data_IF_529331293654
#
_entry.id   IF_529331293654
#
_cell.length_a   1.000
_cell.length_b   1.000
_cell.length_c   1.000
_cell.angle_alpha   90.00
_cell.angle_beta   90.00
_cell.angle_gamma   90.00
#
_symmetry.space_group_name_H-M   'P 1'
#
loop_
_entity.id
_entity.type
_entity.pdbx_description
1 polymer ?
#
# COMPACT_ATOMS: atom_id res chain seq x y z
N UNK A 1 9.45 6.41 7.75
CA UNK A 1 10.96 6.16 9.02
C UNK A 1 11.79 6.96 8.29
N UNK A 2 12.45 6.51 6.83
CA UNK A 2 13.52 7.97 6.90
C UNK A 2 13.25 8.87 6.25
N UNK A 3 12.33 9.16 5.80
CA UNK A 3 11.59 10.93 5.32
C UNK A 3 11.81 11.56 6.89
N UNK A 4 10.89 11.10 7.64
CA UNK A 4 10.46 11.69 8.83
C UNK A 4 11.57 11.77 9.93
N UNK A 5 12.68 10.90 9.56
CA UNK A 5 14.16 10.68 10.95
C UNK A 5 13.77 10.02 12.22
N UNK A 6 12.31 9.37 12.08
CA UNK A 6 11.53 8.52 12.91
C UNK A 6 12.57 7.75 14.18
N UNK A 7 13.50 8.19 14.65
CA UNK A 7 14.02 7.30 15.59
C UNK A 7 13.64 6.42 16.30
N UNK A 8 12.36 6.20 17.29
CA UNK A 8 11.59 5.32 17.67
C UNK A 8 11.37 4.18 17.12
N UNK A 9 11.30 4.18 15.33
CA UNK A 9 11.12 3.06 14.85
C UNK A 9 12.17 2.21 13.91
N UNK A 10 13.28 2.90 14.56
CA UNK A 10 14.36 1.66 14.07
C UNK A 10 14.53 0.92 14.58
N UNK A 11 14.13 0.27 16.11
CA UNK A 11 14.34 -0.85 16.55
C UNK A 11 12.90 -2.07 15.78
N UNK A 12 12.13 -1.68 15.27
CA UNK A 12 10.77 -2.00 14.64
C UNK A 12 10.98 -2.13 13.54
N UNK A 13 12.13 -1.59 12.63
CA UNK A 13 12.61 -1.52 11.08
C UNK A 13 12.30 -2.95 10.44
N UNK A 14 12.91 -3.90 11.33
CA UNK A 14 12.92 -5.62 10.88
C UNK A 14 11.58 -6.34 10.68
N UNK A 15 10.77 -5.21 11.33
CA UNK A 15 9.54 -6.21 11.25
C UNK A 15 8.36 -5.64 10.24
N UNK A 16 9.01 -4.48 10.15
CA UNK A 16 8.65 -3.91 8.88
C UNK A 16 9.03 -4.39 7.46
N UNK A 17 9.96 -4.24 7.18
CA UNK A 17 10.47 -4.92 6.02
C UNK A 17 10.41 -6.12 6.01
N UNK A 18 10.07 -6.83 7.09
CA UNK A 18 9.36 -8.48 6.46
C UNK A 18 8.15 -8.52 6.55
N UNK A 19 7.58 -7.20 6.49
CA UNK A 19 5.79 -7.37 6.34
C UNK A 19 5.27 -6.70 4.52
N UNK A 20 6.57 -5.83 4.77
CA UNK A 20 7.01 -5.09 3.20
C UNK A 20 6.94 -6.41 1.94
N UNK A 21 7.63 -7.37 2.75
CA UNK A 21 7.95 -8.51 2.11
C UNK A 21 6.82 -9.30 1.27
N UNK A 22 5.54 -8.93 1.90
CA UNK A 22 4.43 -9.63 0.89
C UNK A 22 4.12 -9.00 0.06
N UNK A 23 4.54 -7.80 -0.52
CA UNK A 23 4.42 -7.53 -1.77
C UNK A 23 4.63 -8.49 -2.78
N UNK A 24 6.18 -9.14 -2.67
CA UNK A 24 6.59 -10.01 -3.42
C UNK A 24 5.47 -11.22 -3.43
N UNK A 25 4.41 -11.47 -3.19
CA UNK A 25 3.89 -13.05 -2.95
C UNK A 25 2.61 -12.15 -2.95
N UNK A 26 1.77 -10.70 -3.41
CA UNK A 26 0.74 -10.57 -3.76
C UNK A 26 0.06 -10.84 -4.89
N UNK A 27 1.34 -10.81 -5.94
CA UNK A 27 0.76 -10.82 -7.05
C UNK A 27 0.47 -12.61 -7.65
N UNK A 28 1.46 -13.61 -7.22
CA UNK A 28 0.93 -15.12 -6.94
C UNK A 28 -0.25 -15.24 -6.07
N UNK A 29 -1.01 -14.45 -5.23
CA UNK A 29 -2.01 -14.74 -4.39
C UNK A 29 -3.30 -13.95 -5.56
N UNK A 30 -3.22 -12.81 -6.12
CA UNK A 30 -4.15 -12.55 -6.99
C UNK A 30 -4.13 -12.94 -8.32
N UNK A 31 -3.33 -14.34 -8.59
CA UNK A 31 -3.35 -15.14 -10.00
C UNK A 31 -4.64 -15.56 -9.57
N UNK A 32 -5.66 -16.33 -8.97
CA UNK A 32 -6.80 -16.74 -8.84
C UNK A 32 -7.67 -16.02 -9.78
N UNK A 33 -7.55 -14.82 -9.29
CA UNK A 33 -8.60 -13.63 -9.99
C UNK A 33 -8.61 -12.83 -11.23
N UNK A 34 -7.39 -13.27 -11.84
CA UNK A 34 -7.39 -12.94 -13.47
C UNK A 34 -7.69 -14.35 -14.32
N UNK A 35 -8.28 -15.56 -14.11
CA UNK A 35 -9.08 -17.03 -14.12
C UNK A 35 -10.48 -16.27 -14.36
N UNK A 36 -10.72 -15.66 -13.45
CA UNK A 36 -12.41 -15.25 -13.31
C UNK A 36 -12.52 -13.31 -13.37
N UNK A 37 -11.55 -12.85 -14.16
CA UNK A 37 -12.20 -11.75 -13.97
C UNK A 37 -13.74 -11.47 -14.80
N UNK A 38 -14.18 -12.11 -15.73
CA UNK A 38 -15.80 -11.91 -16.18
C UNK A 38 -16.50 -12.26 -15.35
N UNK A 39 -15.99 -13.04 -13.99
CA UNK A 39 -16.96 -12.95 -13.34
C UNK A 39 -17.11 -11.96 -12.26
N UNK A 40 -15.74 -11.46 -11.85
CA UNK A 40 -15.58 -10.15 -10.52
C UNK A 40 -15.90 -8.50 -11.92
N UNK A 41 -15.90 -8.75 -12.93
CA UNK A 41 -15.67 -7.30 -13.56
C UNK A 41 -16.83 -6.99 -14.78
N UNK A 42 -17.63 -6.53 -14.35
CA UNK A 42 -18.53 -6.07 -15.54
C UNK A 42 -18.16 -5.41 -17.04
N UNK A 43 -16.88 -4.49 -16.75
CA UNK A 43 -16.70 -3.92 -18.14
C UNK A 43 -15.64 -5.10 -19.04
N UNK A 44 -15.72 -5.96 -18.50
CA UNK A 44 -14.89 -7.09 -19.27
C UNK A 44 -15.84 -7.85 -20.07
N UNK A 45 -17.20 -7.74 -20.55
CA UNK A 45 -18.14 -8.46 -21.56
C UNK A 45 -18.58 -7.10 -22.27
N UNK A 46 -17.67 -7.38 -23.36
CA UNK A 46 -18.04 -6.69 -24.77
C UNK A 46 -19.62 -6.34 -24.69
N UNK A 47 -20.66 -7.07 -24.51
CA UNK A 47 -21.94 -6.81 -24.77
C UNK A 47 -22.14 -5.66 -23.95
N UNK A 48 -22.38 -5.94 -22.53
CA UNK A 48 -22.24 -4.60 -21.58
C UNK A 48 -21.78 -3.95 -22.19
N UNK A 49 -20.16 -3.64 -22.54
CA UNK A 49 -19.74 -1.85 -22.67
C UNK A 49 -20.29 -1.53 -24.24
N UNK A 50 -20.71 -2.37 -24.98
CA UNK A 50 -21.36 -1.90 -26.11
C UNK A 50 -22.82 -1.33 -26.55
N UNK A 51 -23.80 -1.96 -25.07
CA UNK A 51 -24.67 -1.33 -24.25
C UNK A 51 -24.95 -0.41 -23.54
N UNK A 52 -23.41 0.28 -22.76
CA UNK A 52 -23.63 0.90 -22.34
C UNK A 52 -22.69 2.68 -22.25
N UNK A 53 -23.10 3.81 -22.66
CA UNK A 53 -22.07 4.45 -23.07
C UNK A 53 -21.33 5.44 -22.47
N UNK A 54 -21.75 5.06 -20.83
CA UNK A 54 -20.79 5.63 -19.99
C UNK A 54 -19.78 4.57 -20.10
N UNK A 55 -19.88 3.14 -19.89
CA UNK A 55 -18.58 1.88 -19.82
C UNK A 55 -18.03 2.18 -21.41
N UNK A 56 -18.25 2.76 -22.59
CA UNK A 56 -18.12 2.60 -23.89
C UNK A 56 -16.70 3.37 -23.51
N UNK A 57 -17.25 4.96 -23.00
CA UNK A 57 -16.96 5.83 -22.78
C UNK A 57 -15.00 5.59 -21.83
N UNK A 58 -15.34 4.56 -21.09
CA UNK A 58 -14.39 4.40 -20.08
C UNK A 58 -13.27 3.28 -20.72
N UNK A 59 -13.92 2.48 -21.93
CA UNK A 59 -12.94 1.34 -22.50
C UNK A 59 -11.75 1.81 -23.01
N UNK A 60 -11.34 2.54 -22.91
CA UNK A 60 -9.76 2.91 -23.14
C UNK A 60 -9.48 2.64 -22.00
N UNK A 61 -9.64 2.73 -20.99
CA UNK A 61 -9.06 2.93 -19.80
C UNK A 61 -9.49 1.26 -19.70
N UNK A 62 -10.87 1.00 -18.96
CA UNK A 62 -10.77 -0.20 -18.59
C UNK A 62 -11.09 -1.06 -19.56
N UNK A 63 -9.79 -1.86 -19.93
CA UNK A 63 -9.85 -3.26 -20.54
C UNK A 63 -9.09 -3.76 -19.99
N UNK A 64 -8.87 -5.37 -20.07
CA UNK A 64 -8.39 -6.66 -19.34
C UNK A 64 -6.45 -5.95 -19.70
N UNK A 65 -6.43 -5.84 -21.32
CA UNK A 65 -4.78 -5.64 -21.36
C UNK A 65 -3.99 -4.39 -20.72
N UNK A 66 -4.97 -3.69 -20.53
CA UNK A 66 -4.09 -2.19 -19.88
C UNK A 66 -4.71 -2.46 -18.39
N UNK A 67 -5.38 -3.25 -17.36
CA UNK A 67 -5.61 -3.62 -16.97
C UNK A 67 -4.06 -4.34 -16.14
N UNK A 68 -3.97 -5.65 -16.67
CA UNK A 68 -2.90 -6.72 -16.76
C UNK A 68 -1.54 -5.69 -16.49
N UNK A 69 -1.47 -4.92 -17.49
CA UNK A 69 -0.43 -4.00 -17.95
C UNK A 69 -0.26 -3.03 -16.52
N UNK A 70 -0.99 -2.18 -15.93
CA UNK A 70 -0.80 -1.92 -14.85
C UNK A 70 -0.89 -2.39 -13.57
N UNK A 71 -1.45 -3.61 -13.55
CA UNK A 71 -1.51 -4.52 -12.54
C UNK A 71 0.13 -4.66 -12.23
N UNK A 72 0.83 -5.38 -13.54
CA UNK A 72 2.36 -5.68 -13.86
C UNK A 72 3.28 -4.41 -13.28
N UNK A 73 3.20 -3.35 -14.09
CA UNK A 73 3.98 -2.43 -13.58
C UNK A 73 4.16 -1.96 -12.25
N UNK A 74 2.85 -1.91 -11.58
CA UNK A 74 2.75 -1.69 -10.31
C UNK A 74 3.10 -1.99 -9.50
N UNK A 75 3.29 -3.83 -9.40
CA UNK A 75 3.90 -4.98 -8.77
C UNK A 75 5.27 -4.74 -8.73
N UNK A 76 5.50 -4.45 -10.08
CA UNK A 76 7.22 -4.47 -10.44
C UNK A 76 8.17 -3.28 -9.97
N UNK A 77 7.04 -2.41 -9.81
CA UNK A 77 8.15 -1.18 -8.93
C UNK A 77 7.92 -1.32 -7.49
N UNK A 78 6.76 -1.65 -7.07
CA UNK A 78 6.67 -1.74 -5.77
C UNK A 78 7.70 -2.55 -4.42
N UNK A 79 7.53 -4.19 -5.78
CA UNK A 79 9.32 -5.37 -5.64
C UNK A 79 10.59 -4.37 -5.60
N UNK A 80 10.34 -3.81 -6.99
CA UNK A 80 11.71 -3.13 -6.77
C UNK A 80 12.32 -1.96 -5.72
N UNK A 81 11.68 -1.04 -5.43
CA UNK A 81 11.63 -0.62 -4.15
C UNK A 81 11.89 -0.95 -2.99
N UNK A 82 11.01 -2.19 -2.56
CA UNK A 82 11.08 -2.60 -1.27
C UNK A 82 12.51 -3.49 -1.54
N UNK A 83 13.28 -4.50 -2.48
CA UNK A 83 14.26 -4.70 -2.41
C UNK A 83 15.51 -3.93 -2.36
N UNK A 84 15.18 -2.49 -2.84
CA UNK A 84 16.49 -2.12 -2.53
C UNK A 84 16.12 -1.53 -1.00
N UNK A 85 15.33 -0.72 -0.99
CA UNK A 85 15.24 -0.61 0.70
C UNK A 85 15.74 -1.73 1.71
N UNK A 86 15.52 -2.81 1.34
CA UNK A 86 15.86 -3.86 2.14
C UNK A 86 17.52 -4.01 1.76
N UNK A 87 17.99 -4.77 0.57
CA UNK A 87 18.88 -4.25 0.29
C UNK A 87 20.02 -3.33 1.10
N UNK A 88 19.68 -2.43 1.10
CA UNK A 88 20.70 -1.39 1.74
C UNK A 88 20.59 -1.56 3.08
N UNK A 89 19.03 -1.92 3.94
CA UNK A 89 19.32 -1.86 4.91
C UNK A 89 19.84 -2.93 6.26
N UNK A 90 20.03 -4.31 5.06
CA UNK A 90 20.33 -5.49 5.72
C UNK A 90 22.13 -5.38 5.17
N UNK A 91 22.95 -4.78 4.12
CA UNK A 91 24.19 -4.26 3.82
C UNK A 91 24.57 -3.41 5.56
N UNK A 92 23.55 -2.62 5.46
CA UNK A 92 24.24 -1.41 6.56
C UNK A 92 24.37 -2.11 7.93
N UNK A 93 23.82 -3.63 8.00
CA UNK A 93 24.12 -3.95 9.72
C UNK A 93 25.43 -4.38 9.69
N UNK A 94 25.94 -4.90 8.51
CA UNK A 94 27.11 -5.38 8.32
C UNK A 94 28.22 -4.37 8.32
N UNK A 95 28.25 -3.57 7.17
CA UNK A 95 29.31 -2.62 7.11
C UNK A 95 29.25 -1.15 7.62
N UNK A 96 27.89 -0.70 8.71
CA UNK A 96 27.61 0.09 9.65
C UNK A 96 27.98 1.47 8.47
N UNK A 97 27.92 1.24 7.25
CA UNK A 97 28.01 2.64 6.12
C UNK A 97 26.85 3.66 6.74
N UNK A 98 26.81 4.51 7.15
CA UNK A 98 25.71 5.58 6.60
C UNK A 98 25.32 6.34 5.84
N UNK A 99 25.97 6.33 4.45
CA UNK A 99 25.68 6.46 2.93
C UNK A 99 24.26 5.94 2.82
N UNK A 100 24.14 4.16 3.06
CA UNK A 100 23.25 3.49 2.91
C UNK A 100 21.92 4.04 3.42
N UNK A 101 21.86 4.81 4.49
CA UNK A 101 21.08 5.49 5.40
C UNK A 101 20.41 6.52 4.32
N UNK A 102 21.72 7.45 4.03
CA UNK A 102 21.03 8.76 2.84
C UNK A 102 21.09 8.12 1.41
N UNK A 103 21.35 7.13 0.75
CA UNK A 103 20.71 6.10 0.01
C UNK A 103 19.17 6.36 -0.09
N UNK A 104 18.67 5.61 1.19
CA UNK A 104 17.16 5.19 1.50
C UNK A 104 16.83 6.12 1.90
N UNK A 105 16.69 7.52 2.15
CA UNK A 105 15.98 8.54 2.19
C UNK A 105 15.53 9.21 0.93
N UNK A 106 16.51 9.14 0.12
CA UNK A 106 16.28 9.51 -1.13
C UNK A 106 15.52 8.34 -1.82
N UNK A 107 15.57 7.67 -1.98
CA UNK A 107 14.56 6.16 -2.46
C UNK A 107 13.11 6.67 -2.07
N UNK A 108 13.12 7.00 -0.50
CA UNK A 108 11.47 7.45 0.36
C UNK A 108 11.07 8.42 -0.33
N UNK A 109 12.12 9.42 -0.60
CA UNK A 109 11.38 10.82 -0.91
C UNK A 109 10.76 10.34 -3.15
N UNK A 110 11.64 9.77 -3.05
CA UNK A 110 11.20 8.70 -4.83
C UNK A 110 10.02 8.36 -4.62
N UNK A 111 9.95 7.29 -3.91
CA UNK A 111 8.80 6.43 -3.35
C UNK A 111 7.68 7.00 -3.24
N UNK A 112 7.57 7.95 -2.49
CA UNK A 112 6.19 8.68 -1.91
C UNK A 112 5.39 9.14 -2.88
N UNK A 113 5.62 9.84 -3.92
CA UNK A 113 4.56 10.42 -4.93
C UNK A 113 4.34 9.55 -5.88
N UNK A 114 5.41 8.27 -5.87
CA UNK A 114 5.08 7.24 -6.77
C UNK A 114 4.63 6.02 -6.15
N UNK A 115 4.35 5.94 -4.96
CA UNK A 115 3.31 5.26 -3.97
C UNK A 115 2.47 6.04 -3.99
N UNK A 116 1.63 7.25 -3.98
CA UNK A 116 0.63 7.85 -3.96
C UNK A 116 -0.26 7.50 -5.18
N UNK A 117 0.68 7.79 -6.23
CA UNK A 117 0.31 7.40 -7.36
C UNK A 117 -0.76 6.03 -7.76
N UNK A 118 0.18 5.21 -7.83
CA UNK A 118 0.11 4.00 -7.86
C UNK A 118 -0.85 3.12 -6.89
N UNK A 119 -1.18 3.60 -5.74
CA UNK A 119 -1.93 3.12 -4.70
C UNK A 119 -3.87 3.60 -4.98
N UNK A 120 -3.30 4.99 -5.29
CA UNK A 120 -4.61 5.82 -5.90
C UNK A 120 -5.13 4.63 -7.72
N UNK A 121 -4.21 4.59 -8.30
CA UNK A 121 -4.78 3.60 -9.73
C UNK A 121 -4.94 1.97 -8.94
N UNK A 122 -4.34 1.28 -8.30
CA UNK A 122 -4.50 -0.14 -7.51
C UNK A 122 -6.35 0.19 -7.25
N UNK A 123 -6.53 1.01 -6.29
CA UNK A 123 -7.82 1.63 -5.55
C UNK A 123 -8.96 1.56 -6.76
N UNK A 124 -8.37 2.39 -7.68
CA UNK A 124 -9.45 2.29 -9.04
C UNK A 124 -9.59 1.37 -9.44
N UNK A 125 -8.48 0.73 -10.04
CA UNK A 125 -8.73 -0.69 -10.55
C UNK A 125 -8.98 -1.89 -10.10
N UNK A 126 -8.98 -1.62 -8.87
CA UNK A 126 -9.51 -3.14 -7.72
C UNK A 126 -10.87 -3.15 -7.16
N UNK A 127 -10.92 -1.71 -6.99
CA UNK A 127 -11.94 -1.47 -5.99
C UNK A 127 -13.25 -0.82 -6.48
N UNK A 128 -12.69 0.28 -7.54
CA UNK A 128 -13.63 1.21 -7.61
C UNK A 128 -14.50 0.92 -9.06
N UNK A 129 -13.67 0.03 -9.59
CA UNK A 129 -14.23 -0.22 -10.74
C UNK A 129 -15.03 -2.00 -11.07
N UNK A 130 -15.32 -2.62 -9.65
CA UNK A 130 -16.26 -3.30 -9.70
C UNK A 130 -17.99 -2.67 -9.72
N UNK A 131 -17.64 -1.38 -9.66
CA UNK A 131 -19.23 -0.71 -9.83
C UNK A 131 -18.24 0.62 -10.69
N UNK A 132 -18.71 0.54 -12.13
CA UNK A 132 -18.46 1.58 -13.09
C UNK A 132 -19.02 2.91 -13.24
N UNK A 133 -20.50 2.30 -12.47
CA UNK A 133 -21.11 3.67 -12.83
C UNK A 133 -21.00 4.61 -11.81
N UNK A 134 -20.28 4.25 -10.62
CA UNK A 134 -19.78 4.65 -9.89
C UNK A 134 -18.41 5.56 -9.63
N UNK A 135 -18.08 6.89 -9.68
CA UNK A 135 -16.78 7.42 -9.22
C UNK A 135 -16.52 8.36 -8.15
N UNK A 136 -15.08 8.56 -7.23
CA UNK A 136 -15.29 9.27 -6.61
C UNK A 136 -13.77 9.63 -6.57
N UNK A 137 -13.86 10.41 -6.41
CA UNK A 137 -12.29 11.90 -6.42
C UNK A 137 -11.38 11.23 -5.36
N UNK A 138 -12.21 11.32 -4.44
CA UNK A 138 -11.48 11.01 -2.50
C UNK A 138 -11.31 8.99 -2.48
N UNK A 139 -11.84 8.50 -3.30
CA UNK A 139 -11.52 7.15 -3.07
C UNK A 139 -10.40 6.52 -3.17
N UNK A 140 -8.88 7.25 -3.59
CA UNK A 140 -7.89 7.08 -3.46
C UNK A 140 -7.19 7.55 -2.33
N UNK A 141 -7.60 8.06 -1.88
CA UNK A 141 -7.19 8.89 -0.20
C UNK A 141 -8.22 7.79 0.83
N UNK A 142 -9.40 7.52 0.74
CA UNK A 142 -10.11 6.69 1.56
C UNK A 142 -9.32 5.29 1.35
N UNK A 143 -8.88 4.68 0.33
CA UNK A 143 -8.06 3.52 0.05
C UNK A 143 -6.95 3.70 1.16
N UNK A 144 -6.05 4.63 0.92
CA UNK A 144 -4.90 4.87 1.46
C UNK A 144 -5.07 4.97 3.27
N UNK A 145 -6.06 5.67 3.29
CA UNK A 145 -6.04 5.85 4.95
C UNK A 145 -6.74 4.66 5.98
N UNK A 146 -7.40 3.85 4.98
CA UNK A 146 -7.73 2.69 5.74
C UNK A 146 -6.10 1.70 5.60
N UNK A 147 -5.52 1.33 4.25
CA UNK A 147 -4.74 0.58 4.35
C UNK A 147 -3.48 1.16 4.87
N UNK A 148 -2.97 2.31 5.39
CA UNK A 148 -2.36 2.61 5.95
C UNK A 148 -2.31 2.37 8.10
N UNK A 149 -3.49 2.53 8.36
CA UNK A 149 -4.52 1.89 9.27
C UNK A 149 -4.09 0.61 9.71
N UNK A 150 -4.52 -0.19 8.71
CA UNK A 150 -4.56 -1.74 8.35
C UNK A 150 -3.18 -2.38 8.74
N UNK A 151 -2.08 -1.74 7.82
CA UNK A 151 -0.81 -2.19 8.10
C UNK A 151 -0.22 -1.70 9.82
N UNK A 152 -0.14 -0.20 9.98
CA UNK A 152 0.09 0.02 10.96
C UNK A 152 -0.06 -0.72 12.38
N UNK A 153 -1.66 -1.18 12.32
CA UNK A 153 -2.36 -2.36 13.44
C UNK A 153 -1.69 -3.86 13.52
N UNK A 154 -1.15 -3.97 12.18
CA UNK A 154 -0.67 -5.48 11.67
C UNK A 154 0.70 -5.30 12.47
N UNK A 155 1.60 -4.12 11.62
CA UNK A 155 2.89 -4.22 12.40
C UNK A 155 2.97 -3.87 14.26
N UNK A 156 2.39 -3.37 14.61
CA UNK A 156 1.94 -3.24 16.48
C UNK A 156 1.66 -4.45 16.64
N UNK A 157 0.93 -5.18 16.46
CA UNK A 157 0.23 -6.27 17.40
C UNK A 157 1.73 -7.40 17.07
N UNK A 158 2.18 -7.19 15.68
CA UNK A 158 3.20 -7.98 15.58
C UNK A 158 4.71 -7.69 16.65
N UNK A 159 4.96 -6.27 16.70
CA UNK A 159 6.00 -5.64 17.25
C UNK A 159 5.46 -6.27 18.63
N UNK A 160 4.05 -6.25 19.45
CA UNK A 160 3.44 -6.72 20.69
C UNK A 160 4.52 -7.97 21.22
N UNK A 161 3.84 -8.67 19.94
CA UNK A 161 3.83 -10.35 20.62
C UNK A 161 5.28 -10.53 20.19
N UNK A 162 6.40 -10.28 19.65
CA UNK A 162 7.84 -10.56 19.41
C UNK A 162 8.49 -9.86 21.13
N UNK A 163 8.22 -8.51 21.44
CA UNK A 163 8.69 -8.11 21.95
C UNK A 163 8.11 -8.81 23.41
N UNK A 164 7.10 -9.08 23.67
CA UNK A 164 6.29 -9.99 25.06
C UNK A 164 7.18 -11.79 25.15
N UNK A 165 7.74 -12.02 23.49
CA UNK A 165 8.84 -13.29 23.48
C UNK A 165 10.04 -12.99 23.80
N UNK A 166 10.54 -12.01 24.06
CA UNK A 166 11.88 -10.87 24.18
C UNK A 166 12.74 -11.28 23.08
N UNK A 167 11.98 -11.07 21.55
CA UNK A 167 12.85 -11.11 20.49
C UNK A 167 13.13 -9.70 20.41
N UNK A 168 12.59 -8.85 20.53
CA UNK A 168 12.83 -7.35 20.57
C UNK A 168 13.27 -6.41 21.77
N UNK A 169 14.63 -7.05 22.59
CA UNK A 169 14.74 -6.15 23.93
C UNK A 169 15.09 -4.12 23.54
N UNK A 170 14.82 -4.04 22.59
CA UNK A 170 15.32 -2.45 22.09
C UNK A 170 14.13 -1.50 22.31
N UNK A 171 13.25 -2.59 21.86
CA UNK A 171 11.83 -1.51 21.94
C UNK A 171 11.35 -1.44 23.18
N UNK A 172 11.13 0.31 23.34
CA UNK A 172 11.38 1.01 24.89
C UNK A 172 9.31 1.42 24.47
N UNK A 173 8.51 2.61 25.33
CA UNK A 173 7.63 2.61 26.08
C UNK A 173 7.30 3.78 24.74
N UNK A 174 8.13 4.54 24.67
CA UNK A 174 8.32 5.58 23.47
C UNK A 174 7.77 5.21 22.25
N UNK A 175 8.38 3.64 21.60
CA UNK A 175 8.12 3.38 20.54
C UNK A 175 6.73 2.90 20.72
N UNK A 176 5.95 2.39 21.52
CA UNK A 176 4.59 1.81 21.84
C UNK A 176 3.81 3.04 21.46
N UNK A 177 4.09 4.35 22.42
CA UNK A 177 3.29 5.08 22.50
C UNK A 177 3.36 5.87 21.05
N UNK A 178 4.19 6.06 20.36
CA UNK A 178 4.24 6.55 18.99
C UNK A 178 3.57 5.89 18.10
N UNK A 179 3.76 4.47 18.14
CA UNK A 179 3.14 3.50 17.00
C UNK A 179 1.23 3.87 17.67
N UNK A 180 0.89 3.88 18.65
CA UNK A 180 -0.72 4.58 18.92
C UNK A 180 -0.83 5.82 18.55
N UNK A 181 -0.27 6.51 18.70
CA UNK A 181 -0.51 8.10 18.69
C UNK A 181 -1.10 8.02 17.22
N UNK A 182 0.08 7.50 15.98
CA UNK A 182 -0.14 7.19 14.66
C UNK A 182 -1.28 6.42 14.17
N UNK A 183 -1.19 5.55 14.99
CA UNK A 183 -2.19 4.64 14.83
C UNK A 183 -4.20 5.85 15.13
N UNK A 184 -3.89 6.60 16.65
CA UNK A 184 -5.20 7.16 16.76
C UNK A 184 -5.08 8.27 15.35
N UNK A 185 -3.82 8.98 14.95
CA UNK A 185 -4.10 9.93 14.44
C UNK A 185 -4.46 9.16 12.86
N UNK A 186 -4.27 8.26 12.01
CA UNK A 186 -5.22 7.12 10.92
C UNK A 186 -6.32 6.83 11.50
N UNK A 187 -6.73 6.19 12.62
CA UNK A 187 -7.70 6.07 13.28
C UNK A 187 -8.97 7.84 12.70
N UNK A 188 -8.72 8.84 13.21
CA UNK A 188 -9.13 10.24 13.10
C UNK A 188 -8.88 10.61 11.71
N UNK A 189 -8.09 10.28 10.52
CA UNK A 189 -8.31 10.98 9.39
C UNK A 189 -9.14 9.65 8.43
N UNK A 190 -9.35 8.44 8.65
CA UNK A 190 -9.76 7.69 8.31
C UNK A 190 -11.02 7.78 8.55
N UNK A 191 -11.88 8.08 9.74
CA UNK A 191 -13.00 8.42 9.82
C UNK A 191 -13.70 9.72 9.28
N UNK A 192 -12.79 10.72 8.80
CA UNK A 192 -12.61 12.12 8.59
C UNK A 192 -13.15 11.81 6.83
N UNK A 193 -11.95 10.97 6.04
CA UNK A 193 -12.56 10.34 5.05
C UNK A 193 -13.45 9.57 4.90
N UNK A 194 -13.90 8.31 5.58
CA UNK A 194 -15.17 7.96 5.25
C UNK A 194 -16.54 8.74 5.72
N UNK A 195 -16.64 9.68 6.19
CA UNK A 195 -17.91 10.55 6.56
C UNK A 195 -18.01 11.33 5.07
N UNK A 196 -16.58 12.43 4.51
CA UNK A 196 -16.39 13.03 3.70
C UNK A 196 -16.97 12.59 2.47
N UNK A 197 -16.55 10.56 2.27
CA UNK A 197 -16.92 9.68 1.38
C UNK A 197 -18.35 9.78 1.46
N UNK A 198 -19.07 9.77 2.68
CA UNK A 198 -21.06 9.56 3.02
C UNK A 198 -21.56 10.75 2.36
N UNK A 199 -20.85 11.77 2.41
CA UNK A 199 -21.62 13.11 2.74
C UNK A 199 -21.53 13.42 0.83
N UNK A 200 -20.61 12.84 0.07
CA UNK A 200 -20.52 13.13 -1.90
C UNK A 200 -21.61 12.19 -2.44
N UNK A 201 -22.21 10.74 -1.56
CA UNK A 201 -22.82 9.72 -2.25
C UNK A 201 -24.47 10.47 -2.38
#
# INVERSE_FOLDING_TARGET
EYIGGAVWSVPTRRVNEFLGALVLLLPLIALPMFFHLHDVYHWTHEEVVAADKLLAGKSPYLNVNFFILRFVLIFVIWSLFHLLFTRNSTKQDTTKDQKLTTINIRLAAVFMPVFAISLTLTAVDWAMSLEPHWSSTIFGVYYFSGTVLAALSAATYIIIKLHEYGYLPKVQRDSFYSLGALMFAFINFWAYIAFSQFLLI
#
